data_IF_476000777956
#
_entry.id   IF_476000777956
#
_cell.length_a   1.000
_cell.length_b   1.000
_cell.length_c   1.000
_cell.angle_alpha   90.00
_cell.angle_beta   90.00
_cell.angle_gamma   90.00
#
_symmetry.space_group_name_H-M   'P 1'
#
loop_
_entity.id
_entity.type
_entity.pdbx_description
1 polymer ?
#
# COMPACT_ATOMS: atom_id res chain seq x y z
N UNK A 1 -9.59 -0.41 22.05
CA UNK A 1 -8.40 -1.06 21.06
C UNK A 1 -7.63 0.33 20.39
N UNK A 2 -6.32 0.98 20.64
CA UNK A 2 -5.49 2.22 20.71
C UNK A 2 -5.58 2.22 18.78
N UNK A 3 -5.68 3.28 18.18
CA UNK A 3 -5.95 3.53 17.08
C UNK A 3 -4.36 2.56 16.27
N UNK A 4 -2.80 2.91 17.09
CA UNK A 4 -2.15 2.59 16.86
C UNK A 4 -1.88 1.00 16.65
N UNK A 5 -2.43 0.42 17.54
CA UNK A 5 -2.62 -1.26 17.44
C UNK A 5 -3.62 -2.03 16.79
N UNK A 6 -4.75 -0.81 16.21
CA UNK A 6 -5.19 -1.31 15.25
C UNK A 6 -4.41 -0.70 13.70
N UNK A 7 -3.71 -0.23 13.63
CA UNK A 7 -2.60 0.14 12.00
C UNK A 7 -1.62 -0.73 12.09
N UNK A 8 -0.94 -1.53 13.75
CA UNK A 8 -0.34 -2.57 13.58
C UNK A 8 -1.09 -3.88 12.68
N UNK A 9 -2.38 -3.97 13.48
CA UNK A 9 -2.65 -5.13 12.82
C UNK A 9 -3.41 -5.08 11.76
N UNK A 10 -3.30 -4.29 10.95
CA UNK A 10 -4.06 -3.84 9.61
C UNK A 10 -2.72 -4.21 8.84
N UNK A 11 -1.68 -3.59 9.07
CA UNK A 11 -0.18 -3.74 8.85
C UNK A 11 0.07 -4.87 8.16
N UNK A 12 -0.01 -5.80 9.53
CA UNK A 12 0.51 -7.10 9.71
C UNK A 12 -0.57 -8.43 8.40
N UNK A 13 -1.73 -7.76 8.67
CA UNK A 13 -2.92 -8.71 7.81
C UNK A 13 -2.69 -8.46 6.27
N UNK A 14 -2.53 -7.12 6.16
CA UNK A 14 -2.13 -7.01 4.75
C UNK A 14 -0.83 -7.77 4.64
N UNK A 15 0.38 -7.50 4.94
CA UNK A 15 1.56 -8.02 4.94
C UNK A 15 1.45 -9.63 4.87
N UNK A 16 0.57 -10.11 5.41
CA UNK A 16 0.35 -11.97 5.50
C UNK A 16 -0.46 -11.77 4.02
N UNK A 17 -1.57 -11.26 4.07
CA UNK A 17 -2.08 -11.28 2.67
C UNK A 17 -1.16 -11.65 1.30
N UNK A 18 -0.07 -10.86 1.33
CA UNK A 18 0.80 -10.11 0.88
C UNK A 18 1.53 -11.25 0.56
N UNK A 19 2.19 -12.31 1.34
CA UNK A 19 3.18 -13.46 1.47
C UNK A 19 2.45 -14.62 0.72
N UNK A 20 1.01 -14.54 1.46
CA UNK A 20 0.18 -15.94 0.79
C UNK A 20 -0.33 -15.83 -0.76
N UNK A 21 -0.20 -14.55 -1.13
CA UNK A 21 -0.26 -14.09 -2.44
C UNK A 21 0.31 -12.86 -2.96
N UNK A 22 1.31 -13.06 -3.72
CA UNK A 22 1.53 -11.61 -4.63
C UNK A 22 1.10 -11.10 -5.20
N UNK A 23 0.12 -11.59 -5.71
CA UNK A 23 -0.78 -10.75 -6.85
C UNK A 23 -2.12 -9.81 -5.96
N UNK A 24 -1.91 -9.68 -4.70
CA UNK A 24 -2.71 -8.91 -4.10
C UNK A 24 -2.54 -7.44 -4.57
N UNK A 25 -3.21 -6.80 -5.08
CA UNK A 25 -3.83 -5.93 -5.84
C UNK A 25 -3.77 -4.33 -4.89
N UNK A 26 -3.31 -3.64 -5.60
CA UNK A 26 -3.48 -1.95 -4.68
C UNK A 26 -3.49 -0.87 -5.36
N UNK A 27 -3.79 -1.24 -7.01
CA UNK A 27 -4.67 -0.02 -7.80
C UNK A 27 -5.71 -0.88 -8.74
N UNK A 28 -6.68 -0.30 -9.26
CA UNK A 28 -7.68 -0.42 -10.33
C UNK A 28 -7.99 0.41 -10.91
N UNK A 29 -8.41 0.21 -12.40
CA UNK A 29 -8.50 1.51 -13.27
C UNK A 29 -9.93 2.34 -13.07
N UNK A 30 -11.18 1.07 -12.20
CA UNK A 30 -12.47 1.69 -12.22
C UNK A 30 -13.37 1.57 -10.71
N UNK A 31 -13.91 2.35 -9.85
CA UNK A 31 -14.30 1.82 -8.78
C UNK A 31 -15.02 0.16 -8.68
N UNK A 32 -16.12 0.20 -9.71
CA UNK A 32 -16.64 -1.29 -10.35
C UNK A 32 -15.58 -2.44 -10.26
N UNK A 33 -14.56 -2.41 -10.55
CA UNK A 33 -13.65 -3.37 -10.01
C UNK A 33 -12.98 -3.45 -8.69
N UNK A 34 -13.41 -2.67 -7.56
CA UNK A 34 -13.07 -2.75 -6.44
C UNK A 34 -14.32 -4.03 -6.10
N UNK A 35 -15.21 -4.08 -6.23
CA UNK A 35 -16.51 -5.59 -6.01
C UNK A 35 -15.40 -6.30 -6.03
N UNK A 36 -14.72 -6.58 -6.92
CA UNK A 36 -13.82 -8.18 -7.22
C UNK A 36 -12.90 -8.17 -7.12
N UNK A 37 -12.11 -7.14 -5.36
CA UNK A 37 -10.86 -7.14 -4.57
C UNK A 37 -11.26 -6.85 -3.22
N UNK A 38 -11.11 -7.75 -2.77
CA UNK A 38 -10.90 -7.99 -1.25
C UNK A 38 -9.85 -9.21 -0.72
N UNK A 39 -8.63 -8.64 -0.36
CA UNK A 39 -7.41 -8.76 -0.18
C UNK A 39 -6.83 -10.47 -0.81
N UNK A 40 -7.31 -11.52 -1.92
CA UNK A 40 -7.55 -12.39 -2.14
C UNK A 40 -8.07 -12.37 -4.10
N UNK A 41 -7.13 -13.11 -4.56
CA UNK A 41 -7.79 -13.56 -6.06
C UNK A 41 -9.24 -13.94 -6.01
N UNK A 42 -9.95 -14.07 -5.00
CA UNK A 42 -11.34 -14.67 -5.19
C UNK A 42 -12.45 -13.87 -6.02
N UNK A 43 -13.19 -14.08 -6.74
CA UNK A 43 -14.09 -13.27 -7.04
C UNK A 43 -15.46 -14.09 -6.07
N UNK A 44 -15.88 -12.82 -5.59
CA UNK A 44 -17.00 -13.59 -4.65
C UNK A 44 -18.08 -12.66 -4.36
N UNK A 45 -19.03 -12.97 -4.59
CA UNK A 45 -20.60 -12.19 -4.95
C UNK A 45 -20.71 -11.58 -3.72
N UNK A 46 -20.28 -11.59 -2.56
CA UNK A 46 -20.71 -11.08 -1.20
C UNK A 46 -20.20 -9.91 -1.17
N UNK A 47 -19.55 -9.11 -1.81
CA UNK A 47 -18.53 -8.26 -1.61
C UNK A 47 -19.78 -6.41 -1.76
N UNK A 48 -20.00 -5.90 -0.41
CA UNK A 48 -19.92 -4.73 -0.16
C UNK A 48 -19.10 -3.75 -0.55
N UNK A 49 -19.38 -2.67 -1.72
CA UNK A 49 -18.67 -1.04 -1.71
C UNK A 49 -19.68 -0.32 -1.37
N UNK A 50 -19.06 0.17 -0.49
CA UNK A 50 -19.71 1.17 0.77
C UNK A 50 -19.01 2.73 -0.20
N UNK A 51 -19.80 3.73 0.07
CA UNK A 51 -19.10 5.04 0.44
C UNK A 51 -18.17 5.27 1.89
N UNK A 52 -16.89 5.79 1.70
CA UNK A 52 -16.98 6.32 2.94
C UNK A 52 -17.28 7.54 3.52
N UNK A 53 -18.35 7.35 4.39
CA UNK A 53 -18.96 8.53 5.19
C UNK A 53 -19.83 9.24 3.72
N UNK A 54 -19.82 10.94 4.26
CA UNK A 54 -20.15 11.49 2.92
C UNK A 54 -19.36 11.47 1.98
N UNK A 55 -18.38 11.38 2.08
CA UNK A 55 -17.44 10.88 0.49
C UNK A 55 -18.08 10.69 -0.65
N UNK A 56 -17.64 10.82 -1.74
CA UNK A 56 -18.69 10.31 -3.53
C UNK A 56 -17.76 9.04 -3.34
N UNK A 57 -18.21 8.21 -3.69
CA UNK A 57 -17.84 6.82 -4.75
C UNK A 57 -16.67 7.29 -5.17
N UNK A 58 -17.08 8.62 -6.00
CA UNK A 58 -15.70 8.74 -7.26
C UNK A 58 -14.66 9.25 -6.75
N UNK A 59 -13.78 9.17 -5.83
CA UNK A 59 -13.05 9.77 -5.24
C UNK A 59 -12.53 8.79 -4.32
N UNK A 60 -13.59 7.98 -2.80
CA UNK A 60 -13.21 7.18 -2.24
C UNK A 60 -14.12 6.28 -1.55
N UNK A 61 -13.44 4.68 -1.69
CA UNK A 61 -14.35 3.70 -1.75
C UNK A 61 -13.47 3.08 -0.71
N UNK A 62 -14.42 2.07 0.12
CA UNK A 62 -14.70 1.34 0.79
C UNK A 62 -14.87 0.02 0.36
N UNK A 63 -14.18 -0.77 0.75
CA UNK A 63 -14.45 -2.37 0.24
C UNK A 63 -14.49 -3.35 1.41
N UNK A 64 -15.97 -3.67 1.49
CA UNK A 64 -15.66 -5.09 2.63
C UNK A 64 -16.62 -6.25 2.04
N UNK A 65 -16.04 -7.42 2.90
CA UNK A 65 -16.55 -8.92 3.08
C UNK A 65 -16.67 -8.92 4.57
N UNK A 66 -17.87 -9.94 4.76
CA UNK A 66 -18.35 -10.22 6.34
C UNK A 66 -16.71 -11.20 6.81
N UNK A 67 -16.54 -11.04 8.21
CA UNK A 67 -15.68 -12.00 8.94
C UNK A 67 -14.64 -11.04 9.05
N UNK A 68 -12.88 -11.27 9.66
CA UNK A 68 -12.09 -10.18 10.45
C UNK A 68 -11.68 -8.91 9.21
N UNK A 69 -12.41 -7.83 10.30
CA UNK A 69 -12.19 -6.41 9.05
C UNK A 69 -10.50 -5.92 9.06
N UNK A 70 -9.64 -7.06 9.71
CA UNK A 70 -8.42 -6.46 9.24
C UNK A 70 -7.75 -7.22 7.72
N UNK A 71 -8.40 -8.36 7.19
CA UNK A 71 -8.30 -8.94 6.23
C UNK A 71 -9.55 -8.89 5.46
N UNK A 72 -10.85 -8.50 5.74
CA UNK A 72 -12.10 -8.18 4.14
C UNK A 72 -12.30 -6.65 4.08
N UNK A 73 -11.64 -6.19 4.86
CA UNK A 73 -12.28 -4.31 4.60
C UNK A 73 -10.77 -3.35 4.25
N UNK A 74 -10.86 -2.79 3.25
CA UNK A 74 -9.79 -1.92 2.70
C UNK A 74 -10.54 -0.62 2.30
N UNK A 75 -9.68 0.55 2.08
CA UNK A 75 -9.93 1.94 1.50
C UNK A 75 -9.01 2.07 0.60
N UNK A 76 -9.82 2.65 -0.34
CA UNK A 76 -9.41 3.35 -1.90
C UNK A 76 -9.74 4.35 -2.09
N UNK A 77 -8.78 5.50 -2.90
CA UNK A 77 -9.28 6.86 -3.43
C UNK A 77 -8.35 6.93 -4.30
N UNK A 78 -8.94 7.57 -5.19
CA UNK A 78 -8.78 8.15 -6.68
C UNK A 78 -7.70 8.54 -6.38
N UNK A 79 -6.39 8.79 -7.53
CA UNK A 79 -4.76 8.92 -7.63
C UNK A 79 -4.74 10.39 -7.71
N UNK A 80 -5.68 11.43 -7.65
CA UNK A 80 -5.66 12.57 -7.63
C UNK A 80 -6.73 13.17 -6.84
N UNK A 81 -7.42 12.29 -6.03
CA UNK A 81 -7.61 12.58 -4.43
C UNK A 81 -6.68 12.95 -3.46
N UNK A 82 -6.68 13.93 -2.46
CA UNK A 82 -5.63 14.77 -1.73
C UNK A 82 -5.65 14.47 -0.59
N UNK A 83 -6.82 14.29 0.22
CA UNK A 83 -7.78 14.47 1.70
C UNK A 83 -7.35 12.90 2.16
N UNK A 84 -5.76 11.76 1.81
CA UNK A 84 -6.36 10.78 2.30
C UNK A 84 -6.00 10.06 3.64
N UNK A 85 -5.95 11.10 4.90
CA UNK A 85 -6.15 10.99 6.13
C UNK A 85 -7.43 11.50 6.30
N UNK A 86 -8.48 11.77 5.42
CA UNK A 86 -9.81 12.09 6.33
C UNK A 86 -10.54 10.91 5.56
N UNK A 87 -10.44 10.41 4.09
CA UNK A 87 -11.01 9.08 4.02
C UNK A 87 -10.32 8.17 4.61
N UNK A 88 -8.94 7.46 5.20
CA UNK A 88 -8.46 6.77 5.71
C UNK A 88 -9.30 6.69 7.19
N UNK A 89 -9.42 8.10 8.40
CA UNK A 89 -10.12 8.14 9.35
C UNK A 89 -11.75 7.91 9.06
N UNK A 90 -12.32 7.97 8.14
CA UNK A 90 -13.42 7.87 8.21
C UNK A 90 -14.01 5.84 7.89
N UNK A 91 -12.61 5.47 6.90
CA UNK A 91 -12.87 4.12 7.16
C UNK A 91 -12.72 3.02 7.88
N UNK A 92 -11.40 3.88 9.37
CA UNK A 92 -11.43 3.43 10.75
C UNK A 92 -13.19 3.48 11.27
N UNK A 93 -13.72 4.94 11.39
CA UNK A 93 -14.69 5.08 12.23
C UNK A 93 -15.91 4.26 11.65
N UNK A 94 -15.95 3.74 10.23
CA UNK A 94 -16.79 3.23 9.88
C UNK A 94 -16.84 1.67 9.90
N UNK A 95 -15.55 0.93 9.83
CA UNK A 95 -15.47 -0.44 9.70
C UNK A 95 -14.98 -0.77 11.75
N UNK A 96 -14.51 0.16 12.15
CA UNK A 96 -14.19 -0.49 13.28
C UNK A 96 -14.47 0.55 14.63
N UNK A 97 -15.75 1.49 13.95
CA UNK A 97 -16.33 2.01 15.56
C UNK A 97 -15.48 3.65 16.07
N UNK A 98 -13.95 2.90 15.54
CA UNK A 98 -12.97 3.87 16.47
C UNK A 98 -13.24 5.72 15.94
N UNK A 99 -13.64 6.42 16.73
CA UNK A 99 -13.92 8.18 16.76
C UNK A 99 -12.49 8.39 16.93
N UNK A 100 -11.19 8.81 15.50
CA UNK A 100 -10.14 9.46 15.97
C UNK A 100 -9.85 10.43 15.16
N UNK A 101 -9.40 11.81 15.41
CA UNK A 101 -8.69 12.95 15.04
C UNK A 101 -7.71 12.65 14.16
N UNK A 102 -7.29 13.83 13.22
CA UNK A 102 -5.91 13.42 12.91
C UNK A 102 -4.75 13.49 14.13
N UNK A 103 -4.60 14.27 15.20
CA UNK A 103 -3.66 14.03 16.13
C UNK A 103 -3.76 12.60 16.58
N UNK A 104 -4.49 11.83 16.55
CA UNK A 104 -4.00 10.52 16.67
C UNK A 104 -3.33 9.68 16.20
N UNK A 105 -3.10 10.19 14.99
CA UNK A 105 -2.33 9.42 13.80
C UNK A 105 -0.80 10.24 14.10
N UNK A 106 -0.23 11.02 15.21
CA UNK A 106 0.77 10.78 15.63
C UNK A 106 2.02 9.88 14.94
N UNK A 107 3.26 10.38 14.47
CA UNK A 107 4.24 9.17 13.71
C UNK A 107 3.63 8.27 12.64
N UNK A 108 2.50 9.09 11.70
CA UNK A 108 2.08 7.99 10.95
C UNK A 108 1.17 8.58 9.77
N UNK A 109 1.73 8.54 8.49
CA UNK A 109 1.20 9.22 7.57
C UNK A 109 0.06 8.15 6.20
N UNK A 110 -1.30 8.95 6.28
CA UNK A 110 -1.95 7.86 5.31
C UNK A 110 -1.42 8.64 3.71
N UNK A 111 -0.92 7.44 3.50
CA UNK A 111 -0.24 7.19 1.98
C UNK A 111 -1.06 6.17 1.29
N UNK A 112 -0.22 6.08 -0.48
CA UNK A 112 -0.61 5.50 -1.62
C UNK A 112 -0.15 3.76 -0.70
N UNK A 113 -0.68 3.00 -1.41
CA UNK A 113 0.34 1.66 -1.56
C UNK A 113 0.69 1.36 -3.32
N UNK A 114 0.70 2.23 -4.12
CA UNK A 114 1.73 2.57 -5.26
C UNK A 114 1.83 3.94 -5.81
N UNK A 115 3.08 4.35 -6.01
CA UNK A 115 3.03 5.48 -6.64
C UNK A 115 2.29 6.17 -7.54
N UNK A 116 1.30 7.31 -7.14
CA UNK A 116 0.26 8.41 -8.00
C UNK A 116 1.32 8.16 -9.51
N UNK A 117 1.95 8.32 -10.41
CA UNK A 117 2.71 8.63 -10.97
C UNK A 117 2.88 7.39 -11.90
N UNK A 118 2.62 5.81 -11.62
CA UNK A 118 2.21 4.97 -12.50
C UNK A 118 0.80 4.92 -12.68
N UNK A 119 -0.10 5.83 -12.16
CA UNK A 119 -1.93 6.12 -12.70
C UNK A 119 -1.72 7.08 -13.67
N UNK A 120 -1.99 6.62 -15.17
CA UNK A 120 -2.10 7.81 -15.95
C UNK A 120 -3.81 8.20 -16.31
N UNK A 121 -3.34 9.33 -16.30
CA UNK A 121 -4.72 10.72 -16.09
C UNK A 121 -5.08 10.44 -14.84
N UNK A 122 -4.33 10.19 -13.82
CA UNK A 122 -4.24 9.78 -12.54
C UNK A 122 -6.13 9.38 -12.20
N UNK A 123 -6.61 8.66 -13.23
CA UNK A 123 -8.24 8.30 -13.45
C UNK A 123 -8.33 6.94 -12.28
N UNK A 124 -7.28 6.21 -11.91
CA UNK A 124 -7.49 4.71 -11.13
C UNK A 124 -7.45 4.91 -9.78
N UNK A 125 -8.24 4.39 -8.68
CA UNK A 125 -8.31 4.12 -6.92
C UNK A 125 -6.80 3.28 -6.85
N UNK A 126 -6.17 3.77 -5.69
CA UNK A 126 -4.94 2.73 -5.48
C UNK A 126 -5.24 2.96 -3.77
N UNK A 127 -5.05 1.82 -3.14
CA UNK A 127 -5.09 1.57 -1.43
C UNK A 127 -4.51 2.40 -1.16
N UNK A 128 -5.02 3.05 0.00
CA UNK A 128 -4.13 3.69 0.79
C UNK A 128 -4.00 3.11 2.56
N UNK A 129 -3.00 3.20 3.36
CA UNK A 129 -2.86 2.76 4.17
C UNK A 129 -1.93 3.83 5.51
N UNK A 130 -2.14 3.69 6.96
CA UNK A 130 -0.98 4.03 7.45
C UNK A 130 0.13 3.51 7.76
N UNK A 131 0.85 4.40 7.15
CA UNK A 131 2.79 4.11 6.93
C UNK A 131 3.81 4.87 8.25
N UNK A 132 4.20 4.87 9.01
CA UNK A 132 5.61 5.11 10.27
C UNK A 132 5.76 6.44 8.92
N UNK A 133 5.74 7.72 9.10
CA UNK A 133 6.32 9.35 9.27
C UNK A 133 7.68 9.10 8.22
N UNK A 134 8.64 8.47 9.40
CA UNK A 134 10.01 9.03 9.46
C UNK A 134 10.36 7.23 8.28
N UNK A 135 10.10 6.05 7.89
CA UNK A 135 9.83 5.59 6.89
C UNK A 135 9.62 5.93 6.02
N UNK A 136 8.52 6.54 5.85
CA UNK A 136 7.61 6.78 4.78
C UNK A 136 8.86 8.10 4.05
N UNK A 137 9.15 9.00 4.74
CA UNK A 137 10.02 10.21 4.68
C UNK A 137 11.42 9.46 3.76
N UNK A 138 11.92 8.48 4.68
CA UNK A 138 13.50 8.15 4.42
C UNK A 138 12.83 7.05 2.77
N UNK A 139 11.73 6.19 2.45
CA UNK A 139 11.93 5.61 1.03
C UNK A 139 11.72 6.74 0.53
N UNK A 140 10.69 7.53 0.44
CA UNK A 140 10.60 9.05 -0.31
C UNK A 140 11.23 9.62 -0.90
N UNK A 141 12.48 9.69 -0.47
CA UNK A 141 13.45 10.64 -0.54
C UNK A 141 14.79 10.04 -1.49
N UNK A 142 14.83 8.74 -1.48
CA UNK A 142 15.25 7.75 -2.38
C UNK A 142 14.72 7.50 -3.96
N UNK A 143 13.49 7.84 -3.85
CA UNK A 143 12.44 7.46 -4.94
C UNK A 143 12.03 8.96 -5.67
N UNK A 144 12.17 10.10 -4.88
CA UNK A 144 12.07 11.42 -5.66
C UNK A 144 12.55 11.78 -7.17
N UNK A 145 13.60 11.03 -7.46
CA UNK A 145 14.30 11.78 -8.73
C UNK A 145 13.94 10.19 -10.08
N UNK A 146 13.66 9.18 -9.43
CA UNK A 146 13.11 8.31 -10.43
C UNK A 146 11.67 8.42 -10.60
N UNK A 147 11.03 8.79 -10.05
CA UNK A 147 9.56 9.23 -9.77
C UNK A 147 9.31 10.82 -10.87
N UNK A 148 10.37 11.33 -10.92
CA UNK A 148 10.13 12.47 -12.55
C UNK A 148 10.80 12.06 -13.88
N UNK A 149 11.29 10.76 -13.78
CA UNK A 149 11.98 9.96 -15.03
C UNK A 149 10.41 9.42 -15.74
N UNK A 150 10.13 9.95 -17.07
CA UNK A 150 9.40 8.84 -18.16
C UNK A 150 9.58 7.00 -17.96
N UNK A 151 10.68 7.24 -18.13
CA UNK A 151 10.77 5.30 -18.22
C UNK A 151 10.24 4.48 -17.07
N UNK A 152 10.26 5.74 -15.21
CA UNK A 152 9.77 5.37 -13.96
C UNK A 152 7.71 4.68 -14.80
N UNK A 153 7.45 5.64 -15.11
CA UNK A 153 5.96 5.49 -16.27
C UNK A 153 5.42 4.50 -16.89
N UNK A 154 7.22 3.96 -18.09
CA UNK A 154 6.81 3.42 -18.97
C UNK A 154 6.06 1.98 -18.33
N UNK A 155 6.12 1.35 -17.30
CA UNK A 155 5.30 0.33 -16.78
C UNK A 155 3.76 0.63 -16.99
N UNK A 156 2.80 1.51 -16.93
CA UNK A 156 2.00 2.09 -17.53
C UNK A 156 0.72 0.34 -17.89
N UNK A 157 1.59 0.01 -18.78
CA UNK A 157 0.90 -0.69 -19.83
C UNK A 157 0.54 -2.14 -18.96
N UNK A 158 0.65 -2.62 -17.60
CA UNK A 158 0.38 -3.73 -16.71
C UNK A 158 -0.88 -3.84 -16.26
N UNK A 159 -1.69 -4.65 -16.76
CA UNK A 159 -3.31 -5.11 -16.90
C UNK A 159 -3.44 -5.07 -15.44
N UNK A 160 -2.18 -5.67 -14.09
CA UNK A 160 -2.37 -5.75 -12.62
C UNK A 160 -1.16 -4.69 -11.84
N UNK A 161 -1.54 -4.48 -10.92
CA UNK A 161 -0.94 -3.63 -9.97
C UNK A 161 -0.98 -3.91 -8.56
N UNK A 162 0.32 -5.09 -8.12
CA UNK A 162 0.49 -5.58 -7.09
C UNK A 162 1.64 -5.00 -6.26
N UNK A 163 1.62 -5.08 -4.85
CA UNK A 163 2.26 -4.68 -3.67
C UNK A 163 3.95 -4.91 -4.21
N UNK A 164 4.56 -4.30 -4.38
CA UNK A 164 6.35 -4.70 -4.42
C UNK A 164 7.16 -4.78 -3.09
N UNK A 165 8.39 -5.40 -3.12
CA UNK A 165 9.45 -5.20 -2.11
C UNK A 165 9.10 -4.29 -0.98
N UNK A 166 9.22 -3.01 -1.84
CA UNK A 166 9.93 -1.35 -1.13
C UNK A 166 8.47 -1.00 -0.46
N UNK A 167 7.48 -1.58 -1.36
CA UNK A 167 5.93 -1.11 -0.41
C UNK A 167 5.56 -2.10 1.41
N UNK A 168 5.82 -3.53 0.60
CA UNK A 168 6.01 -4.39 1.77
C UNK A 168 6.82 -3.79 2.66
N UNK A 169 8.09 -3.45 2.58
CA UNK A 169 9.30 -2.87 3.89
C UNK A 169 8.81 -2.14 4.25
N UNK A 170 8.36 -0.57 3.51
CA UNK A 170 7.84 0.07 3.91
C UNK A 170 6.32 0.08 5.30
N UNK A 171 5.68 -0.67 4.73
CA UNK A 171 4.42 -1.10 4.84
C UNK A 171 4.57 -1.65 6.45
N UNK A 172 5.51 -2.73 6.79
CA UNK A 172 6.36 -3.17 7.66
C UNK A 172 7.33 -2.46 8.77
N UNK A 173 7.39 -1.26 8.43
CA UNK A 173 8.67 -0.43 9.47
C UNK A 173 9.90 -0.41 9.12
N UNK A 174 10.18 -1.66 7.88
CA UNK A 174 11.72 -1.22 7.33
C UNK A 174 11.71 -0.25 6.71
N UNK A 175 13.28 0.24 7.42
CA UNK A 175 14.11 1.96 6.56
C UNK A 175 14.39 1.21 5.50
N UNK A 176 14.47 1.53 4.04
CA UNK A 176 15.43 1.27 3.32
C UNK A 176 16.88 1.15 3.42
N UNK A 177 18.04 0.94 2.29
CA UNK A 177 19.12 0.60 2.71
C UNK A 177 19.75 2.24 2.15
N UNK A 178 20.71 2.66 2.59
CA UNK A 178 21.27 3.67 1.60
C UNK A 178 21.47 4.01 0.57
N UNK A 179 21.64 2.56 -0.57
CA UNK A 179 21.82 2.54 -2.40
C UNK A 179 21.98 1.07 -2.30
N UNK A 180 22.13 0.81 -3.97
CA UNK A 180 22.08 0.07 -4.42
C UNK A 180 23.46 -1.03 -4.11
N UNK A 181 24.36 -0.21 -3.66
CA UNK A 181 25.63 -1.09 -2.98
C UNK A 181 25.64 -0.98 -1.41
N UNK A 182 24.81 -0.76 -0.92
CA UNK A 182 24.36 -0.74 0.91
C UNK A 182 23.93 -2.44 1.06
N UNK A 183 25.02 -3.71 0.87
CA UNK A 183 24.98 -4.49 1.18
C UNK A 183 24.37 -5.28 2.55
N UNK A 184 24.58 -4.37 3.84
CA UNK A 184 24.13 -4.40 4.92
C UNK A 184 22.78 -3.94 5.06
N UNK A 185 22.16 -2.60 4.72
CA UNK A 185 20.69 -2.65 4.17
C UNK A 185 20.22 -3.38 3.44
N UNK A 186 20.74 -3.94 2.54
CA UNK A 186 20.03 -5.20 1.42
C UNK A 186 19.83 -6.49 2.67
N UNK A 187 20.70 -6.96 3.18
CA UNK A 187 20.79 -8.10 3.97
C UNK A 187 19.95 -7.96 4.94
N UNK A 188 19.63 -7.04 5.77
CA UNK A 188 18.72 -6.77 6.90
C UNK A 188 17.31 -6.78 6.37
N UNK A 189 16.78 -6.38 4.67
CA UNK A 189 15.81 -6.87 4.21
C UNK A 189 15.40 -8.03 4.01
N UNK A 190 16.54 -8.77 3.46
CA UNK A 190 16.58 -10.04 3.02
C UNK A 190 16.53 -11.37 3.74
N UNK A 191 17.13 -10.51 5.18
CA UNK A 191 17.00 -11.48 6.42
C UNK A 191 15.24 -11.27 6.51
N UNK A 192 14.40 -10.04 7.05
CA UNK A 192 13.38 -9.73 7.23
C UNK A 192 12.05 -10.43 6.66
N UNK A 193 12.23 -10.55 5.04
CA UNK A 193 11.27 -11.07 4.47
C UNK A 193 11.28 -12.24 4.36
N UNK A 194 12.20 -13.30 4.29
CA UNK A 194 13.42 -14.92 4.74
C UNK A 194 12.65 -15.10 5.83
N UNK A 195 12.40 -14.26 6.89
CA UNK A 195 12.25 -14.73 8.34
C UNK A 195 10.23 -14.86 8.19
N UNK A 196 9.65 -14.00 7.26
CA UNK A 196 8.15 -13.93 6.96
C UNK A 196 8.16 -14.72 5.94
N UNK A 197 8.24 -15.57 5.66
CA UNK A 197 8.09 -16.82 4.54
C UNK A 197 8.44 -16.30 3.37
N UNK A 198 9.15 -15.58 2.59
CA UNK A 198 8.82 -15.52 1.43
C UNK A 198 11.16 -15.56 0.92
N UNK A 199 11.03 -16.29 1.53
CA UNK A 199 12.53 -17.12 1.46
C UNK A 199 12.73 -18.07 -0.17
N UNK A 200 11.77 -18.58 -0.36
CA UNK A 200 11.69 -19.33 -1.67
C UNK A 200 11.68 -18.12 -2.80
N UNK A 201 10.70 -16.76 -2.74
CA UNK A 201 10.91 -15.92 -3.69
C UNK A 201 11.87 -15.20 -3.84
N UNK A 202 13.32 -15.42 -3.72
CA UNK A 202 14.49 -14.92 -3.54
C UNK A 202 14.71 -13.62 -3.62
N UNK A 203 14.21 -12.89 -2.37
CA UNK A 203 14.00 -11.27 -1.47
C UNK A 203 15.37 -10.60 -2.12
N UNK A 204 16.40 -10.98 -2.31
CA UNK A 204 17.54 -10.11 -2.64
C UNK A 204 17.32 -9.79 -3.57
N UNK A 205 16.92 -10.58 -4.74
CA UNK A 205 17.09 -10.47 -6.33
C UNK A 205 16.02 -9.58 -6.43
N UNK A 206 14.93 -9.51 -6.23
CA UNK A 206 13.62 -8.49 -5.48
C UNK A 206 14.14 -6.91 -5.18
N UNK A 207 14.41 -7.04 -4.32
CA UNK A 207 15.21 -5.78 -3.76
C UNK A 207 16.49 -5.03 -4.65
N UNK A 208 16.99 -6.14 -4.84
CA UNK A 208 18.49 -5.50 -5.57
C UNK A 208 18.19 -4.99 -7.20
N UNK A 209 17.37 -5.47 -7.93
CA UNK A 209 16.37 -5.14 -8.99
C UNK A 209 15.58 -3.91 -9.07
N UNK A 210 14.44 -3.53 -7.91
CA UNK A 210 14.23 -2.27 -7.95
C UNK A 210 15.21 -1.10 -7.13
N UNK A 211 16.15 -1.28 -6.58
CA UNK A 211 16.96 -0.38 -6.12
C UNK A 211 17.49 -0.04 -7.20
N UNK A 212 18.07 -0.54 -7.50
CA UNK A 212 18.90 -0.45 -9.22
C UNK A 212 18.55 0.23 -10.17
N UNK A 213 17.00 0.01 -10.57
CA UNK A 213 15.59 0.63 -11.03
C UNK A 213 16.26 1.93 -10.79
N UNK A 214 15.43 1.99 -9.32
CA UNK A 214 15.86 3.39 -8.54
C UNK A 214 16.68 4.29 -9.28
N UNK A 215 17.72 3.93 -8.99
CA UNK A 215 19.22 4.35 -9.06
C UNK A 215 19.91 4.75 -10.38
N UNK A 216 18.93 4.52 -11.37
CA UNK A 216 19.68 4.23 -12.38
C UNK A 216 19.27 6.03 -12.74
N UNK A 217 18.54 6.68 -12.47
CA UNK A 217 18.09 8.11 -12.43
C UNK A 217 18.76 9.17 -11.45
N UNK A 218 19.35 8.63 -10.16
CA UNK A 218 19.41 9.61 -9.70
C UNK A 218 21.38 10.18 -9.74
#
# INVERSE_FOLDING_TARGET
MSLQALIRRRQRALFDAWVRDPLVQVQVEHPEALGRLVFLDDFDEDVQTGKAGRSSLKNVAIVQKPGNADENASVWVRAGYSSYQKAWLRFVEQVYGIKAAPSDLAGYNIDHLLNKARSPNKAGFIRIEAINDAVNQAWGGLFERAASNPEFSANQNRLRRTMSWIIAAKLMDQPPPRGPNDQQGIARLVQFFNQNGLAADNPQRGLTDMLQFAYKFQ
#
